data_IF_694188973360
#
_entry.id   IF_694188973360
#
_cell.length_a   1.000
_cell.length_b   1.000
_cell.length_c   1.000
_cell.angle_alpha   90.00
_cell.angle_beta   90.00
_cell.angle_gamma   90.00
#
_symmetry.space_group_name_H-M   'P 1'
#
loop_
_entity.id
_entity.type
_entity.pdbx_description
1 polymer ?
#
# COMPACT_ATOMS: atom_id res chain seq x y z
N UNK A 1 12.57 16.05 0.01
CA UNK A 1 11.71 15.36 -0.97
C UNK A 1 11.30 14.17 0.11
N UNK A 2 10.15 13.62 -0.38
CA UNK A 2 9.33 12.48 0.97
C UNK A 2 9.00 11.35 0.17
N UNK A 3 9.62 10.48 0.65
CA UNK A 3 9.20 9.34 0.67
C UNK A 3 7.67 9.01 1.00
N UNK A 4 6.83 7.62 0.55
CA UNK A 4 5.29 7.86 -0.04
C UNK A 4 4.90 6.53 0.97
N UNK A 5 4.29 6.17 1.68
CA UNK A 5 3.28 5.29 2.55
C UNK A 5 2.17 4.94 2.09
N UNK A 6 1.30 4.17 0.88
CA UNK A 6 -0.05 4.09 0.82
C UNK A 6 -0.71 3.24 1.81
N UNK A 7 -1.77 3.29 2.32
CA UNK A 7 -3.21 3.20 3.08
C UNK A 7 -3.73 2.16 2.02
N UNK A 8 -3.78 0.81 1.69
CA UNK A 8 -4.10 -0.35 1.62
C UNK A 8 -5.35 -0.87 1.82
N UNK A 9 -6.54 -1.19 1.50
CA UNK A 9 -7.14 -2.11 1.89
C UNK A 9 -6.74 -3.72 2.21
N UNK A 10 -7.31 -4.39 3.15
CA UNK A 10 -6.70 -5.52 3.28
C UNK A 10 -6.80 -6.33 2.03
N UNK A 11 -6.14 -6.98 1.17
CA UNK A 11 -6.64 -8.00 0.69
C UNK A 11 -5.55 -9.48 0.40
N UNK A 12 -6.37 -10.64 1.06
CA UNK A 12 -5.54 -11.57 1.28
C UNK A 12 -5.09 -12.68 -0.21
N UNK A 13 -5.27 -12.42 -1.36
CA UNK A 13 -5.13 -13.04 -2.56
C UNK A 13 -3.43 -13.41 -2.56
N UNK A 14 -3.28 -14.27 -2.44
CA UNK A 14 -1.82 -14.40 -2.38
C UNK A 14 -1.11 -14.72 -3.63
N UNK A 15 -1.77 -15.14 -4.83
CA UNK A 15 -1.07 -15.72 -5.87
C UNK A 15 -1.04 -17.44 -5.60
N UNK A 16 -0.87 -18.00 -6.46
CA UNK A 16 -0.54 -19.34 -6.22
C UNK A 16 1.41 -19.37 -5.51
N UNK A 17 1.32 -20.29 -4.57
CA UNK A 17 3.05 -20.70 -4.18
C UNK A 17 3.47 -19.39 -3.49
N UNK A 18 2.97 -17.61 -3.75
CA UNK A 18 3.76 -16.63 -3.40
C UNK A 18 4.07 -16.57 -1.92
N UNK A 19 5.42 -16.07 -1.50
CA UNK A 19 5.22 -15.96 0.26
C UNK A 19 4.86 -14.59 0.71
N UNK A 20 4.01 -14.05 -0.28
CA UNK A 20 3.22 -12.60 0.04
C UNK A 20 1.84 -12.66 1.02
N UNK A 21 1.64 -11.23 1.51
CA UNK A 21 0.55 -11.72 2.46
C UNK A 21 -0.91 -11.41 1.62
N UNK A 22 -1.04 -11.23 0.41
CA UNK A 22 -2.03 -10.90 -0.91
C UNK A 22 -1.31 -9.90 -1.51
N UNK A 23 -2.47 -9.16 -2.35
CA UNK A 23 -2.91 -8.49 -3.85
C UNK A 23 -1.99 -8.71 -4.97
N UNK A 24 -1.88 -10.30 -5.36
CA UNK A 24 -2.07 -10.78 -6.41
C UNK A 24 -3.01 -11.42 -6.89
N UNK A 25 -4.52 -10.51 -6.87
CA UNK A 25 -5.95 -10.74 -7.31
C UNK A 25 -6.44 -9.83 -6.91
N UNK A 26 -7.93 -10.69 -7.59
CA UNK A 26 -9.35 -10.11 -6.07
C UNK A 26 -9.28 -11.09 -4.64
N UNK A 27 -9.84 -9.82 -3.79
CA UNK A 27 -10.06 -10.75 -2.66
C UNK A 27 -10.55 -12.19 -2.58
N UNK A 28 -10.30 -12.93 -1.33
CA UNK A 28 -11.45 -13.81 -1.21
C UNK A 28 -12.55 -13.57 -1.09
N UNK A 29 -13.55 -14.56 -1.13
CA UNK A 29 -14.65 -14.72 -0.78
C UNK A 29 -15.04 -13.48 0.71
N UNK A 30 -14.52 -14.24 2.09
CA UNK A 30 -14.24 -13.55 3.50
C UNK A 30 -13.74 -12.38 3.32
N UNK A 31 -12.80 -12.38 2.46
CA UNK A 31 -12.14 -10.81 2.61
C UNK A 31 -12.71 -9.60 1.75
N UNK A 32 -13.35 -10.25 0.91
CA UNK A 32 -14.57 -9.02 0.56
C UNK A 32 -15.33 -8.80 1.02
N UNK A 33 -16.04 -9.88 1.82
CA UNK A 33 -17.30 -9.93 2.58
C UNK A 33 -16.99 -8.80 4.03
N UNK A 34 -15.40 -8.69 4.25
CA UNK A 34 -14.93 -8.08 5.28
C UNK A 34 -14.71 -6.71 4.77
N UNK A 35 -14.89 -6.46 3.75
CA UNK A 35 -13.89 -4.92 3.55
C UNK A 35 -15.17 -4.58 3.14
N UNK A 36 -16.58 -5.08 2.18
CA UNK A 36 -17.91 -4.41 1.94
C UNK A 36 -18.55 -4.12 3.53
N UNK A 37 -18.37 -4.78 4.12
CA UNK A 37 -19.44 -5.09 5.42
C UNK A 37 -18.64 -3.84 6.85
N UNK A 38 -17.75 -3.33 6.86
CA UNK A 38 -16.64 -2.69 7.57
C UNK A 38 -16.61 -1.22 6.94
N UNK A 39 -17.25 -1.12 5.71
CA UNK A 39 -17.48 0.11 5.20
C UNK A 39 -15.75 0.79 4.50
N UNK A 40 -15.32 -0.01 3.90
CA UNK A 40 -14.09 0.14 3.14
C UNK A 40 -14.77 1.58 1.57
N UNK A 41 -14.15 2.43 1.83
CA UNK A 41 -14.77 3.46 1.00
C UNK A 41 -14.37 2.79 -0.61
N UNK A 42 -14.02 2.44 -1.03
CA UNK A 42 -14.13 1.57 -2.38
C UNK A 42 -15.35 0.20 -2.21
N UNK A 43 -14.61 -1.15 -1.80
CA UNK A 43 -15.87 -1.84 -1.26
C UNK A 43 -17.21 -1.99 -0.88
N UNK A 44 -17.45 -1.13 -0.17
CA UNK A 44 -18.88 -0.79 0.10
C UNK A 44 -19.92 -0.28 -0.56
N UNK A 45 -19.18 0.72 -1.51
CA UNK A 45 -20.18 1.44 -2.65
C UNK A 45 -21.13 0.31 -3.55
N UNK A 46 -22.24 0.64 -3.79
CA UNK A 46 -23.30 0.17 -4.82
C UNK A 46 -22.72 -0.17 -6.08
N UNK A 47 -21.94 0.73 -6.60
CA UNK A 47 -20.86 0.54 -7.72
C UNK A 47 -19.66 -0.41 -7.85
N UNK A 48 -19.03 -0.63 -6.82
CA UNK A 48 -18.40 -1.40 -6.40
C UNK A 48 -18.42 -2.87 -6.76
N UNK A 49 -17.84 -3.88 -7.96
CA UNK A 49 -18.01 -5.40 -8.31
C UNK A 49 -18.22 -6.26 -6.87
N UNK A 50 -17.33 -5.95 -6.30
CA UNK A 50 -17.20 -6.71 -4.50
C UNK A 50 -18.43 -6.39 -4.21
N UNK A 51 -19.07 -5.33 -3.65
CA UNK A 51 -20.13 -5.00 -3.27
C UNK A 51 -21.20 -5.81 -3.76
N UNK A 52 -21.54 -5.87 -5.14
CA UNK A 52 -22.51 -6.13 -6.17
C UNK A 52 -22.32 -8.23 -5.64
N UNK A 53 -21.47 -8.65 -6.05
CA UNK A 53 -20.74 -10.37 -5.36
C UNK A 53 -21.58 -10.58 -4.29
N UNK A 54 -20.92 -9.72 -2.82
CA UNK A 54 -20.72 -10.19 -1.34
C UNK A 54 -23.11 -9.97 -1.50
N UNK A 55 -23.75 -9.05 -1.72
CA UNK A 55 -24.60 -8.69 -1.43
C UNK A 55 -26.16 -8.52 -2.30
N UNK A 56 -25.46 -9.16 -3.39
CA UNK A 56 -26.50 -9.76 -4.47
C UNK A 56 -25.95 -11.06 -5.52
N UNK A 57 -25.14 -11.50 -4.63
CA UNK A 57 -24.70 -13.15 -5.36
C UNK A 57 -23.84 -12.99 -6.60
N UNK A 58 -23.85 -11.81 -7.26
CA UNK A 58 -23.38 -12.04 -8.61
C UNK A 58 -21.72 -12.63 -8.89
N UNK A 59 -21.58 -12.77 -10.54
CA UNK A 59 -20.41 -13.44 -10.08
C UNK A 59 -18.83 -12.19 -9.84
N UNK A 60 -18.20 -13.45 -8.55
CA UNK A 60 -17.05 -12.46 -8.22
C UNK A 60 -16.32 -12.14 -9.84
N UNK A 61 -15.43 -10.98 -9.04
CA UNK A 61 -14.89 -9.76 -10.14
C UNK A 61 -13.74 -10.37 -9.74
N UNK A 62 -12.52 -10.31 -10.93
CA UNK A 62 -11.42 -10.80 -11.24
C UNK A 62 -10.16 -9.86 -11.08
N UNK A 63 -10.73 -8.68 -11.27
CA UNK A 63 -10.13 -7.53 -11.13
C UNK A 63 -10.92 -5.79 -10.58
N UNK A 64 -11.47 -6.17 -9.58
CA UNK A 64 -12.45 -5.70 -8.26
C UNK A 64 -11.89 -4.02 -8.19
N UNK A 65 -10.49 -3.85 -8.19
CA UNK A 65 -10.24 -2.75 -7.97
C UNK A 65 -8.47 -2.83 -8.28
N UNK A 66 -7.73 -1.30 -8.39
CA UNK A 66 -6.56 -1.00 -8.31
C UNK A 66 -5.53 -1.54 -7.51
N UNK A 67 -5.63 -2.07 -6.42
CA UNK A 67 -5.17 -3.16 -5.16
C UNK A 67 -5.00 -4.10 -5.54
N UNK A 68 -5.82 -4.29 -6.20
CA UNK A 68 -6.13 -6.11 -6.72
C UNK A 68 -4.82 -6.86 -7.34
N UNK A 69 -4.16 -5.90 -8.23
CA UNK A 69 -3.12 -5.97 -9.25
C UNK A 69 -1.87 -5.06 -8.58
N UNK A 70 -1.86 -4.90 -7.20
CA UNK A 70 -0.47 -4.17 -6.45
C UNK A 70 0.54 -4.35 -6.76
N UNK A 71 0.51 -5.95 -6.74
CA UNK A 71 1.72 -6.33 -6.76
C UNK A 71 2.11 -7.07 -7.74
N UNK A 72 1.26 -7.49 -8.88
CA UNK A 72 1.06 -7.61 -10.27
C UNK A 72 2.22 -7.09 -11.00
N UNK A 73 1.23 -6.27 -11.04
CA UNK A 73 2.11 -4.89 -11.90
C UNK A 73 2.95 -3.95 -10.90
N UNK A 74 3.57 -3.94 -9.57
CA UNK A 74 4.06 -3.32 -9.23
C UNK A 74 3.95 -1.70 -9.13
N UNK A 75 2.70 -1.59 -9.27
CA UNK A 75 2.09 -0.17 -9.03
C UNK A 75 1.00 -0.06 -7.90
N UNK A 76 1.04 1.43 -7.38
CA UNK A 76 0.43 1.99 -6.74
C UNK A 76 -0.41 3.03 -7.06
N UNK A 77 -1.74 2.84 -6.73
CA UNK A 77 -2.43 3.85 -7.63
C UNK A 77 -3.16 5.26 -6.39
N UNK A 78 -3.78 6.06 -6.60
CA UNK A 78 -4.19 7.53 -5.86
C UNK A 78 -5.51 6.81 -5.27
N UNK A 79 -6.03 6.23 -6.18
CA UNK A 79 -7.35 6.32 -5.87
C UNK A 79 -7.79 7.82 -5.57
N UNK A 80 -9.42 7.49 -5.84
CA UNK A 80 -10.55 8.61 -5.69
C UNK A 80 -11.15 9.03 -4.42
N UNK A 81 -11.80 9.87 -4.59
CA UNK A 81 -12.57 10.57 -3.58
C UNK A 81 -14.12 9.64 -4.22
N UNK A 82 -14.31 8.93 -2.69
CA UNK A 82 -15.78 8.13 -2.66
C UNK A 82 -16.92 8.89 -2.02
N UNK A 83 -16.93 9.87 -1.42
CA UNK A 83 -17.61 10.68 -0.51
C UNK A 83 -17.58 12.48 -1.05
N UNK A 84 -19.30 12.66 -0.64
CA UNK A 84 -18.80 14.46 -0.07
C UNK A 84 -19.21 15.11 -2.06
N UNK A 85 -18.71 16.38 -1.78
CA UNK A 85 -18.69 16.92 -3.09
C UNK A 85 -17.69 16.46 -4.05
N UNK A 86 -16.90 16.02 -3.43
CA UNK A 86 -15.69 15.41 -4.45
C UNK A 86 -15.38 14.11 -5.07
N UNK A 87 -16.82 13.56 -4.54
CA UNK A 87 -16.89 12.20 -4.90
C UNK A 87 -16.57 12.19 -6.69
N UNK A 88 -15.92 10.48 -6.83
CA UNK A 88 -15.15 10.43 -8.03
C UNK A 88 -14.31 11.14 -8.71
N UNK A 89 -13.64 12.41 -7.91
CA UNK A 89 -12.46 12.94 -8.39
C UNK A 89 -11.33 11.65 -8.11
N UNK A 90 -10.17 11.90 -9.02
CA UNK A 90 -9.08 11.30 -9.29
C UNK A 90 -8.12 12.08 -8.33
N UNK A 91 -7.33 11.38 -6.82
CA UNK A 91 -6.43 11.43 -6.62
C UNK A 91 -4.88 12.15 -6.69
N UNK A 92 -4.56 13.07 -6.00
CA UNK A 92 -3.31 13.45 -6.95
C UNK A 92 -1.78 13.02 -6.12
N UNK A 93 -1.09 12.76 -6.44
CA UNK A 93 0.23 12.36 -5.64
C UNK A 93 0.98 13.66 -5.41
N UNK A 94 1.43 14.38 -4.77
CA UNK A 94 2.01 15.71 -4.64
C UNK A 94 3.23 15.78 -4.26
N UNK A 95 3.88 14.65 -3.71
CA UNK A 95 5.55 15.03 -2.61
C UNK A 95 5.88 13.66 -3.12
N UNK A 96 5.82 12.84 -4.32
CA UNK A 96 6.52 11.82 -4.01
C UNK A 96 6.88 12.02 -5.63
N UNK A 97 8.50 11.68 -6.49
CA UNK A 97 9.36 11.34 -7.33
C UNK A 97 9.90 10.15 -7.71
N UNK A 98 10.33 10.30 -8.75
CA UNK A 98 11.08 8.75 -9.36
C UNK A 98 12.64 9.39 -8.90
N UNK A 99 12.92 8.06 -7.93
CA UNK A 99 14.25 7.54 -7.05
C UNK A 99 13.57 7.35 -5.64
N UNK A 100 12.12 8.39 -5.42
CA UNK A 100 12.11 7.89 -3.66
C UNK A 100 11.40 6.65 -3.72
N UNK A 101 11.32 6.19 -2.32
CA UNK A 101 10.81 4.69 -2.08
C UNK A 101 9.48 4.87 -1.88
N UNK A 102 8.63 4.04 -2.52
CA UNK A 102 7.32 3.98 -1.70
C UNK A 102 7.12 2.64 -0.95
N UNK A 103 6.57 2.65 0.47
CA UNK A 103 6.10 1.60 1.15
C UNK A 103 3.98 1.33 0.85
N UNK A 104 3.75 -0.12 0.90
CA UNK A 104 2.90 -0.68 0.42
C UNK A 104 2.41 -0.63 2.09
N UNK A 105 1.61 -0.80 2.46
CA UNK A 105 1.01 -0.92 4.20
C UNK A 105 -0.66 -1.59 4.01
N UNK A 106 -0.78 -2.27 4.63
CA UNK A 106 -2.34 -2.57 5.26
C UNK A 106 -1.91 -2.91 7.20
N UNK A 107 -3.31 -3.56 7.14
CA UNK A 107 -3.23 -3.96 8.42
C UNK A 107 -4.61 -5.49 8.78
N UNK A 108 -4.53 -6.42 9.49
CA UNK A 108 -5.27 -7.60 9.21
C UNK A 108 -6.74 -6.50 9.18
N UNK A 109 -7.57 -7.69 9.17
CA UNK A 109 -9.05 -7.81 10.00
C UNK A 109 -9.27 -7.77 11.20
N UNK A 110 -9.37 -6.45 11.60
CA UNK A 110 -10.18 -6.10 13.28
C UNK A 110 -9.27 -5.38 13.71
N UNK A 111 -7.60 -5.78 13.25
CA UNK A 111 -6.48 -4.77 14.10
C UNK A 111 -6.96 -3.72 13.86
N UNK A 112 -6.23 -2.90 15.22
CA UNK A 112 -6.33 -1.31 15.02
C UNK A 112 -5.21 -0.85 14.46
N UNK A 113 -5.07 0.91 14.31
CA UNK A 113 -4.32 1.37 13.73
C UNK A 113 -2.60 0.75 13.90
N UNK A 114 -2.29 0.71 15.25
CA UNK A 114 -0.90 0.56 16.20
C UNK A 114 -0.59 -1.52 15.14
N UNK A 115 -1.62 -1.90 14.42
CA UNK A 115 -1.12 -3.25 14.04
C UNK A 115 -0.56 -2.97 12.63
N UNK A 116 -0.70 -2.08 12.18
CA UNK A 116 -0.48 -1.67 10.60
C UNK A 116 1.37 -1.74 10.18
N UNK A 117 1.70 -2.62 9.06
CA UNK A 117 2.58 -3.42 8.83
C UNK A 117 2.63 -2.91 7.25
N UNK A 118 3.58 -2.88 7.10
CA UNK A 118 4.36 -2.68 5.42
C UNK A 118 4.80 -3.91 5.01
N UNK A 119 4.02 -4.17 4.15
CA UNK A 119 3.71 -5.72 3.42
C UNK A 119 4.73 -5.80 1.84
N UNK A 120 5.04 -4.56 1.42
CA UNK A 120 5.81 -4.13 -0.11
C UNK A 120 6.68 -2.76 0.25
N UNK A 121 8.19 -3.13 -0.21
CA UNK A 121 8.59 -1.53 -0.20
C UNK A 121 9.10 -1.75 -1.96
N UNK A 122 9.33 -0.37 -2.60
CA UNK A 122 9.95 0.04 -3.62
C UNK A 122 10.42 1.35 -4.13
N UNK A 123 11.56 1.19 -4.98
CA UNK A 123 11.99 2.48 -5.21
C UNK A 123 11.26 2.68 -6.44
N UNK A 124 10.70 3.96 -6.75
CA UNK A 124 10.00 4.86 -7.86
C UNK A 124 10.64 5.09 -9.12
N UNK A 125 10.26 4.34 -9.61
CA UNK A 125 11.17 4.47 -11.47
C UNK A 125 9.72 5.36 -12.10
N UNK A 126 8.85 5.09 -11.97
CA UNK A 126 7.83 6.59 -12.77
C UNK A 126 6.93 6.98 -11.83
N UNK A 127 6.49 8.06 -12.17
CA UNK A 127 5.21 9.04 -11.16
C UNK A 127 4.68 9.62 -12.09
N UNK A 128 3.29 8.72 -12.09
CA UNK A 128 2.51 10.15 -12.91
C UNK A 128 1.48 10.73 -12.02
N UNK A 129 1.97 11.91 -11.20
CA UNK A 129 0.89 13.03 -10.38
C UNK A 129 -0.24 13.03 -10.40
N UNK A 130 -0.98 13.07 -11.68
CA UNK A 130 -2.55 12.82 -12.14
C UNK A 130 -2.88 12.19 -12.93
N UNK A 131 -3.81 11.53 -13.20
CA UNK A 131 -4.43 10.79 -14.26
C UNK A 131 -5.86 10.96 -14.21
N UNK A 132 -6.76 11.83 -15.22
CA UNK A 132 -8.49 12.14 -14.93
C UNK A 132 -9.13 10.63 -14.83
N UNK A 133 -8.40 9.75 -15.33
CA UNK A 133 -9.34 8.34 -15.47
C UNK A 133 -9.08 7.48 -14.61
N UNK A 134 -7.85 7.28 -14.40
CA UNK A 134 -7.22 6.52 -13.63
C UNK A 134 -6.66 6.60 -11.72
N UNK A 135 -6.62 7.98 -11.33
CA UNK A 135 -5.99 8.86 -10.09
C UNK A 135 -4.59 8.81 -10.55
N UNK A 136 -3.56 9.67 -9.97
CA UNK A 136 -1.87 9.35 -9.55
C UNK A 136 -2.02 8.41 -9.43
N UNK A 137 -0.28 7.76 -9.72
CA UNK A 137 0.31 6.57 -9.60
C UNK A 137 1.92 6.51 -9.46
N UNK A 138 2.54 5.80 -8.61
CA UNK A 138 3.67 5.43 -8.75
C UNK A 138 4.15 3.84 -9.26
N UNK A 139 5.11 3.66 -10.02
CA UNK A 139 5.44 2.32 -10.23
C UNK A 139 6.72 1.96 -10.17
N UNK A 140 7.21 0.67 -9.83
CA UNK A 140 8.45 0.04 -9.00
C UNK A 140 9.68 0.40 -10.46
N UNK A 141 10.64 1.12 -9.95
CA UNK A 141 12.03 0.01 -10.50
C UNK A 141 12.06 -1.92 -10.63
N UNK A 142 11.90 -2.19 -11.38
CA UNK A 142 12.13 -3.52 -11.47
C UNK A 142 13.43 -4.67 -10.71
N UNK A 143 14.25 -3.76 -10.82
CA UNK A 143 15.37 -4.35 -9.82
C UNK A 143 15.93 -4.11 -8.23
N UNK A 144 14.73 -2.76 -7.80
CA UNK A 144 14.59 -2.26 -6.73
C UNK A 144 13.77 -2.06 -5.86
N UNK A 145 13.11 -3.76 -6.08
CA UNK A 145 11.65 -3.93 -5.45
C UNK A 145 11.41 -5.23 -4.33
N UNK A 146 10.57 -5.55 -3.46
CA UNK A 146 10.51 -6.46 -2.38
C UNK A 146 8.63 -6.49 -1.66
N UNK A 147 8.55 -7.41 -1.71
CA UNK A 147 7.26 -7.95 -1.20
C UNK A 147 7.84 -8.87 0.26
N UNK A 148 6.92 -8.81 0.94
CA UNK A 148 7.43 -9.34 2.35
C UNK A 148 6.80 -10.41 2.44
N UNK A 149 6.92 -11.48 3.32
CA UNK A 149 6.32 -12.49 3.82
C UNK A 149 5.73 -12.34 5.24
N UNK A 150 4.68 -13.25 5.87
CA UNK A 150 4.20 -12.83 7.35
C UNK A 150 4.74 -12.94 8.40
N UNK A 151 6.07 -13.83 8.41
CA UNK A 151 7.09 -13.58 9.43
C UNK A 151 8.72 -12.45 8.86
N UNK A 152 8.12 -11.75 7.88
CA UNK A 152 9.16 -10.47 7.58
C UNK A 152 8.48 -9.02 7.27
N UNK A 153 7.50 -8.80 8.43
CA UNK A 153 6.74 -8.14 8.28
C UNK A 153 7.16 -6.90 9.42
N UNK A 154 7.01 -5.22 9.02
CA UNK A 154 7.61 -4.12 10.04
C UNK A 154 6.33 -3.83 10.60
N UNK A 155 5.94 -3.14 11.40
CA UNK A 155 5.21 -2.20 11.86
C UNK A 155 5.46 -0.93 11.45
N UNK A 156 4.15 -0.41 10.49
CA UNK A 156 5.01 1.28 10.10
C UNK A 156 4.48 1.88 11.12
N UNK A 157 3.94 2.38 12.38
CA UNK A 157 4.32 3.09 13.28
C UNK A 157 5.42 3.12 14.23
N UNK A 158 6.17 2.04 13.82
CA UNK A 158 7.65 2.12 14.77
C UNK A 158 8.60 2.66 13.99
N UNK A 159 8.23 3.41 12.80
CA UNK A 159 9.28 3.72 11.96
C UNK A 159 8.64 5.38 11.78
N UNK A 160 7.34 5.74 11.96
CA UNK A 160 6.64 6.31 11.89
C UNK A 160 6.12 7.64 12.55
N UNK A 161 6.94 8.89 12.76
CA UNK A 161 6.26 10.02 13.54
C UNK A 161 5.65 10.97 12.60
N UNK A 162 4.53 11.52 13.23
CA UNK A 162 3.58 12.68 12.69
C UNK A 162 4.15 13.60 13.45
N UNK A 163 4.64 14.65 12.17
CA UNK A 163 5.75 16.09 12.76
C UNK A 163 5.39 16.75 13.84
N UNK A 164 3.77 17.00 13.56
CA UNK A 164 3.44 17.84 15.29
C UNK A 164 2.72 16.99 15.69
N UNK A 165 2.14 15.83 15.90
CA UNK A 165 2.04 14.98 17.13
C UNK A 165 2.64 13.79 17.20
N UNK A 166 4.17 13.43 17.20
CA UNK A 166 4.27 12.13 17.39
C UNK A 166 4.60 10.72 18.23
N UNK A 167 3.77 11.28 19.06
CA UNK A 167 2.73 10.37 19.48
C UNK A 167 1.03 9.26 19.15
N UNK A 168 0.81 10.26 18.34
CA UNK A 168 -0.19 9.88 17.48
C UNK A 168 -0.17 8.98 16.69
N UNK A 169 -1.04 7.55 17.16
CA UNK A 169 -0.83 6.59 16.40
C UNK A 169 -2.33 6.27 15.57
N UNK A 170 -2.58 7.13 14.21
CA UNK A 170 -3.79 6.66 13.27
C UNK A 170 -3.34 7.69 12.41
N UNK A 171 -3.79 6.89 10.59
CA UNK A 171 -4.12 7.29 9.90
C UNK A 171 -4.65 8.59 9.16
N UNK A 172 -6.20 8.35 9.57
CA UNK A 172 -7.17 9.81 9.14
C UNK A 172 -7.43 9.25 8.04
N UNK A 173 -8.09 9.92 7.23
CA UNK A 173 -8.92 9.70 5.95
C UNK A 173 -8.08 9.72 4.37
N UNK A 174 -7.32 10.21 4.52
CA UNK A 174 -5.83 10.33 3.89
C UNK A 174 -5.56 9.31 3.06
N UNK A 175 -4.99 8.66 1.97
CA UNK A 175 -4.19 7.55 1.21
C UNK A 175 -2.75 7.06 0.90
N UNK A 176 -2.31 8.42 1.56
CA UNK A 176 -0.57 8.71 2.24
C UNK A 176 -0.37 9.21 3.37
N UNK A 177 0.35 8.86 3.38
CA UNK A 177 1.81 9.34 4.27
C UNK A 177 2.97 9.50 3.53
N UNK A 178 3.72 10.73 4.21
CA UNK A 178 5.03 11.37 3.70
C UNK A 178 5.73 10.87 4.21
N UNK A 179 6.96 10.58 4.67
CA UNK A 179 8.21 9.51 5.35
C UNK A 179 9.33 10.98 4.96
N UNK A 180 10.53 11.49 5.64
CA UNK A 180 11.61 12.10 5.57
C UNK A 180 12.35 10.81 5.27
N UNK A 181 13.53 11.06 5.30
CA UNK A 181 14.78 10.03 4.73
C UNK A 181 15.00 9.35 6.32
N UNK A 182 15.16 9.42 7.09
CA UNK A 182 15.53 8.95 8.11
C UNK A 182 14.38 8.01 8.65
N UNK A 183 13.41 8.17 8.26
CA UNK A 183 12.15 7.46 8.91
C UNK A 183 12.42 6.17 7.49
N UNK A 184 12.07 6.45 6.67
CA UNK A 184 12.32 5.61 5.03
C UNK A 184 13.65 4.11 5.52
N UNK A 185 14.60 5.29 5.81
CA UNK A 185 15.69 4.49 5.59
C UNK A 185 15.60 3.42 7.51
N UNK A 186 15.21 3.65 8.21
CA UNK A 186 14.93 3.19 9.46
C UNK A 186 13.33 2.00 9.32
N UNK A 187 13.13 2.41 8.48
CA UNK A 187 11.77 1.13 8.30
C UNK A 187 12.49 0.27 7.15
N UNK A 188 13.60 0.67 6.15
CA UNK A 188 14.09 -0.36 5.49
C UNK A 188 14.89 -1.48 5.99
N UNK A 189 16.25 -0.40 7.24
CA UNK A 189 17.17 -1.24 7.34
C UNK A 189 16.86 -2.42 8.85
N UNK A 190 14.85 -2.07 9.39
CA UNK A 190 14.09 -2.99 9.85
C UNK A 190 13.68 -4.32 8.89
N UNK A 191 13.59 -4.11 7.52
CA UNK A 191 12.81 -4.74 6.77
C UNK A 191 14.38 -5.44 6.73
N UNK A 192 15.14 -5.02 6.35
CA UNK A 192 16.25 -5.64 5.99
C UNK A 192 17.26 -6.74 7.27
N UNK A 193 16.66 -6.58 8.20
CA UNK A 193 16.89 -7.51 9.31
C UNK A 193 16.04 -8.45 9.69
N UNK A 194 14.98 -8.61 8.59
CA UNK A 194 13.61 -9.64 9.14
C UNK A 194 14.09 -10.66 7.70
N UNK A 195 14.35 -9.71 6.47
CA UNK A 195 14.50 -10.57 5.27
C UNK A 195 15.63 -11.61 5.51
N UNK A 196 14.89 -12.77 5.10
CA UNK A 196 15.62 -13.96 5.54
C UNK A 196 16.62 -14.39 3.95
N UNK A 197 16.26 -14.04 3.25
CA UNK A 197 16.90 -14.54 1.62
C UNK A 197 17.70 -13.39 1.45
N UNK A 198 19.40 -13.64 1.03
CA UNK A 198 20.19 -13.30 1.02
C UNK A 198 19.97 -12.12 -0.17
N UNK A 199 19.71 -12.22 -1.21
CA UNK A 199 19.21 -11.94 -1.86
C UNK A 199 18.68 -10.41 -1.83
N UNK A 200 17.49 -10.86 -1.50
CA UNK A 200 16.38 -10.03 -1.06
C UNK A 200 16.69 -8.89 -0.10
N UNK A 201 17.51 -9.33 0.95
CA UNK A 201 18.14 -8.34 1.91
C UNK A 201 19.31 -7.29 1.34
N UNK A 202 20.33 -7.68 0.05
CA UNK A 202 20.26 -7.21 -0.51
C UNK A 202 19.86 -5.87 -1.08
N UNK A 203 18.62 -6.39 -1.62
CA UNK A 203 17.35 -5.09 -2.03
C UNK A 203 17.13 -4.69 -1.28
N UNK A 204 17.11 -4.78 0.12
CA UNK A 204 16.85 -4.23 1.72
C UNK A 204 17.49 -3.03 1.81
N UNK A 205 18.66 -3.73 2.06
CA UNK A 205 19.94 -3.00 2.67
C UNK A 205 20.76 -1.26 1.28
N UNK A 206 19.99 -1.90 -0.06
CA UNK A 206 20.26 -0.79 -1.07
C UNK A 206 18.94 0.11 -1.19
N UNK A 207 17.74 -0.30 -0.91
CA UNK A 207 16.81 0.65 -0.89
C UNK A 207 16.91 1.94 0.30
N UNK A 208 17.89 1.00 1.80
CA UNK A 208 18.28 1.51 2.90
C UNK A 208 19.20 2.91 2.50
N UNK A 209 19.94 2.99 1.91
CA UNK A 209 21.07 3.32 1.52
C UNK A 209 20.18 4.72 0.56
N UNK A 210 19.23 4.28 0.10
CA UNK A 210 18.94 5.65 -1.21
C UNK A 210 18.23 6.62 -0.27
N UNK A 211 17.66 5.60 0.55
CA UNK A 211 16.47 6.67 1.73
C UNK A 211 17.06 7.98 2.17
N UNK A 212 18.60 7.98 1.99
CA UNK A 212 19.26 9.40 2.45
C UNK A 212 18.93 10.77 1.45
N UNK A 213 18.59 10.54 0.67
CA UNK A 213 18.63 11.23 -0.28
C UNK A 213 17.33 12.59 -0.36
N UNK A 214 17.61 13.38 0.89
CA UNK A 214 16.38 14.29 0.74
C UNK A 214 16.83 15.44 1.77
N UNK A 215 17.81 16.32 1.58
CA UNK A 215 17.87 17.45 2.27
C UNK A 215 16.96 18.41 1.33
#
# INVERSE_FOLDING_TARGET
>A
MGHIAFKCAYNDNRGEGMPVVGYMGACTGPTAAYNVKKGSPWCSLPECPCSSYVLRGEPRPEEPCQDSRMLIEWKAYAGFDHNGPWSWTPRKINNADVGDIAFLTTRYPGDGEAGRFIFAAFRIAEVVPYDPEKSGWVKADDSLKLALSPDELVFFWDHYENRSNPSYIGWGSGRFRYLDGRQAKGAMEAIAALVKDERRKGIALALASLSQHGE
#
